data_IF_834229035626
#
_entry.id   IF_834229035626
#
_cell.length_a   1.000
_cell.length_b   1.000
_cell.length_c   1.000
_cell.angle_alpha   90.00
_cell.angle_beta   90.00
_cell.angle_gamma   90.00
#
_symmetry.space_group_name_H-M   'P 1'
#
loop_
_entity.id
_entity.type
_entity.pdbx_description
1 polymer ?
#
# COMPACT_ATOMS: atom_id res chain seq x y z
N UNK A 1 4.82 1.16 -32.01
CA UNK A 1 5.92 1.63 -31.77
C UNK A 1 6.19 2.68 -31.35
N UNK A 2 7.17 3.29 -30.54
CA UNK A 2 7.97 4.92 -30.69
C UNK A 2 8.14 5.56 -32.14
N UNK A 3 7.04 6.29 -32.31
CA UNK A 3 7.52 7.44 -33.72
C UNK A 3 8.52 8.14 -33.73
N UNK A 4 9.01 8.35 -32.65
CA UNK A 4 10.28 9.79 -32.47
C UNK A 4 11.24 9.49 -31.62
N UNK A 5 12.02 9.98 -31.27
CA UNK A 5 13.15 9.78 -30.24
C UNK A 5 12.87 10.27 -29.01
N UNK A 6 11.85 11.20 -28.65
CA UNK A 6 11.46 11.66 -27.40
C UNK A 6 10.57 10.52 -26.86
N UNK A 7 9.55 10.23 -27.64
CA UNK A 7 8.87 8.95 -27.05
C UNK A 7 9.09 7.16 -26.88
N UNK A 8 10.27 7.26 -27.52
CA UNK A 8 11.04 6.00 -27.32
C UNK A 8 11.57 6.68 -25.75
N UNK A 9 12.22 7.78 -25.45
CA UNK A 9 12.63 7.97 -24.00
C UNK A 9 12.01 7.73 -23.10
N UNK A 10 9.93 8.49 -23.34
CA UNK A 10 9.34 8.34 -22.29
C UNK A 10 9.08 6.86 -22.46
N UNK A 11 8.93 5.98 -23.35
CA UNK A 11 8.75 4.49 -22.89
C UNK A 11 9.47 3.54 -22.04
N UNK A 12 11.12 4.03 -22.41
CA UNK A 12 11.99 3.50 -21.71
C UNK A 12 11.95 4.52 -19.65
N UNK A 13 11.46 5.26 -19.72
CA UNK A 13 11.21 6.04 -18.53
C UNK A 13 10.40 5.24 -17.76
N UNK A 14 8.88 4.85 -18.60
CA UNK A 14 7.90 4.41 -17.73
C UNK A 14 7.44 2.98 -17.23
N UNK A 15 8.75 2.33 -18.52
CA UNK A 15 9.02 1.05 -18.03
C UNK A 15 9.71 0.73 -16.07
N UNK A 16 10.88 1.60 -16.02
CA UNK A 16 11.29 1.64 -15.01
C UNK A 16 10.33 2.28 -13.86
N UNK A 17 9.61 3.51 -14.32
CA UNK A 17 8.47 3.91 -13.17
C UNK A 17 7.41 2.97 -12.72
N UNK A 18 7.12 2.04 -13.97
CA UNK A 18 5.86 1.42 -13.51
C UNK A 18 6.64 -0.10 -12.94
N UNK A 19 7.76 -0.42 -12.91
CA UNK A 19 8.37 -1.55 -12.16
C UNK A 19 8.61 -1.00 -10.87
N UNK A 20 8.99 -0.03 -10.54
CA UNK A 20 8.70 0.37 -8.86
C UNK A 20 7.60 0.79 -8.52
N UNK A 21 6.64 1.15 -9.32
CA UNK A 21 5.16 1.25 -8.96
C UNK A 21 4.77 -0.09 -8.20
N UNK A 22 4.74 -0.98 -9.34
CA UNK A 22 4.60 -2.02 -9.05
C UNK A 22 4.95 -3.11 -7.63
N UNK A 23 5.94 -3.20 -7.79
CA UNK A 23 6.68 -3.70 -6.75
C UNK A 23 6.16 -2.57 -5.15
N UNK A 24 6.16 -1.61 -5.01
CA UNK A 24 5.38 -1.05 -3.66
C UNK A 24 4.23 -0.92 -3.50
N UNK A 25 3.39 -1.02 -4.46
CA UNK A 25 2.15 -1.63 -4.60
C UNK A 25 1.79 -3.11 -3.92
N UNK A 26 2.80 -4.10 -4.63
CA UNK A 26 2.31 -5.39 -4.36
C UNK A 26 2.72 -5.62 -2.89
N UNK A 27 4.09 -4.67 -2.65
CA UNK A 27 4.32 -4.84 -0.81
C UNK A 27 3.09 -4.31 -0.11
N UNK A 28 2.84 -3.70 -0.05
CA UNK A 28 1.46 -2.84 0.41
C UNK A 28 -0.05 -3.76 0.39
N UNK A 29 0.02 -4.23 -0.58
CA UNK A 29 -0.81 -5.57 -1.21
C UNK A 29 -0.69 -6.70 -0.07
N UNK A 30 0.68 -7.09 -0.21
CA UNK A 30 1.04 -8.49 0.54
C UNK A 30 1.06 -8.34 1.90
N UNK A 31 1.49 -6.96 2.98
CA UNK A 31 1.55 -6.87 4.08
C UNK A 31 -0.29 -6.91 4.89
N UNK A 32 -0.82 -6.09 3.51
CA UNK A 32 -2.44 -5.80 3.96
C UNK A 32 -2.93 -6.92 4.66
N UNK A 33 -2.43 -8.33 3.37
CA UNK A 33 -3.20 -9.70 3.92
C UNK A 33 -2.78 -10.24 5.21
N UNK A 34 -1.02 -10.02 4.83
CA UNK A 34 -0.83 -10.57 6.47
C UNK A 34 -1.44 -10.17 7.63
N UNK A 35 -1.71 -8.91 7.72
CA UNK A 35 -2.42 -7.96 9.04
C UNK A 35 -4.04 -8.58 9.09
N UNK A 36 -4.42 -8.59 7.97
CA UNK A 36 -5.65 -9.59 8.11
C UNK A 36 -5.55 -11.67 8.70
N UNK A 37 -5.12 -11.95 8.22
CA UNK A 37 -4.56 -12.92 8.76
C UNK A 37 -4.44 -13.38 9.95
N UNK A 38 -3.31 -12.38 10.65
CA UNK A 38 -3.06 -11.92 11.79
C UNK A 38 -4.39 -11.70 12.51
N UNK A 39 -5.20 -10.67 12.07
CA UNK A 39 -6.64 -10.14 13.03
C UNK A 39 -7.01 -11.43 13.03
N UNK A 40 -7.77 -12.33 11.89
CA UNK A 40 -7.84 -13.71 12.09
C UNK A 40 -7.88 -14.59 12.85
N UNK A 41 -6.36 -14.72 13.02
CA UNK A 41 -5.78 -15.85 14.10
C UNK A 41 -6.02 -15.20 15.42
N UNK A 42 -6.39 -13.99 15.74
CA UNK A 42 -6.94 -13.40 17.07
C UNK A 42 -5.64 -13.01 17.78
N UNK A 43 -4.10 -12.65 17.20
CA UNK A 43 -2.84 -11.95 17.77
C UNK A 43 -2.92 -10.48 17.57
N UNK A 44 -3.71 -10.12 18.54
CA UNK A 44 -3.89 -8.83 18.70
C UNK A 44 -2.67 -7.82 18.82
N UNK A 45 -1.59 -7.89 19.30
CA UNK A 45 -0.27 -7.42 19.34
C UNK A 45 0.76 -7.16 18.09
N UNK A 46 0.84 -8.39 17.83
CA UNK A 46 1.55 -8.59 16.31
C UNK A 46 0.51 -7.68 14.98
N UNK A 47 -0.65 -7.52 15.20
CA UNK A 47 -1.52 -6.58 14.27
C UNK A 47 -1.66 -5.24 14.56
N UNK A 48 -1.04 -4.97 15.43
CA UNK A 48 -1.26 -3.45 15.93
C UNK A 48 -0.06 -3.53 15.47
N UNK A 49 1.37 -3.61 15.54
CA UNK A 49 2.49 -3.24 15.27
C UNK A 49 2.57 -3.71 13.55
N UNK A 50 2.08 -4.56 12.67
CA UNK A 50 2.08 -4.79 11.44
C UNK A 50 1.55 -3.68 10.60
N UNK A 51 0.26 -3.36 11.39
CA UNK A 51 -0.67 -2.27 11.07
C UNK A 51 -0.19 -0.81 11.40
N UNK A 52 1.26 -0.40 12.37
CA UNK A 52 1.55 0.49 12.28
C UNK A 52 2.85 0.66 11.04
N UNK A 53 3.43 -0.47 10.80
CA UNK A 53 4.29 -0.35 9.63
C UNK A 53 3.59 0.18 8.17
N UNK A 54 2.56 -0.54 8.36
CA UNK A 54 1.77 -0.80 6.43
C UNK A 54 1.63 1.13 6.91
N UNK A 55 0.84 1.38 7.71
CA UNK A 55 0.75 3.05 7.59
C UNK A 55 1.76 3.86 6.96
N UNK A 56 2.87 3.50 7.91
CA UNK A 56 4.34 4.57 7.59
C UNK A 56 4.56 4.40 5.89
N UNK A 57 4.24 2.65 5.60
CA UNK A 57 4.39 2.91 3.78
C UNK A 57 3.55 3.23 2.98
N UNK A 58 2.34 3.42 3.20
CA UNK A 58 0.95 4.09 2.95
C UNK A 58 1.28 5.15 2.79
N UNK A 59 1.74 5.81 3.32
CA UNK A 59 2.03 7.45 3.47
C UNK A 59 3.36 7.93 2.68
N UNK A 60 4.41 7.17 2.62
CA UNK A 60 5.22 7.07 1.71
C UNK A 60 5.15 6.63 0.53
N UNK A 61 4.00 5.82 -0.27
CA UNK A 61 3.64 5.90 -1.51
C UNK A 61 2.86 6.76 -1.68
N UNK A 62 2.14 7.51 -1.02
CA UNK A 62 1.37 9.15 -1.41
C UNK A 62 2.56 10.03 -1.54
N UNK A 63 3.43 10.18 -0.66
CA UNK A 63 4.53 11.29 -1.00
C UNK A 63 5.52 11.12 -1.99
N UNK A 64 5.64 9.64 -2.70
CA UNK A 64 6.26 9.35 -3.69
C UNK A 64 5.55 9.06 -5.05
N UNK A 65 3.87 9.64 -4.98
CA UNK A 65 3.20 10.04 -5.93
C UNK A 65 2.79 8.33 -6.77
N UNK A 66 2.95 6.93 -5.65
CA UNK A 66 2.77 5.77 -6.40
C UNK A 66 1.08 5.69 -5.88
N UNK A 67 0.62 6.35 -5.06
CA UNK A 67 -0.62 5.99 -4.73
C UNK A 67 -1.26 7.87 -4.80
N UNK A 68 -2.44 8.04 -5.14
CA UNK A 68 -3.26 8.99 -4.73
C UNK A 68 -3.52 8.71 -3.19
N UNK A 69 -3.42 10.27 -2.59
CA UNK A 69 -3.41 10.46 -1.32
C UNK A 69 -5.14 10.01 -0.62
N UNK A 70 -6.11 10.27 -1.37
CA UNK A 70 -7.41 9.57 -1.26
C UNK A 70 -7.36 7.89 -1.08
N UNK A 71 -6.79 7.61 -1.71
CA UNK A 71 -6.48 6.06 -1.72
C UNK A 71 -6.06 5.58 -0.84
N UNK A 72 -4.89 5.83 -0.49
CA UNK A 72 -4.08 5.59 0.81
C UNK A 72 -5.45 6.26 2.19
N UNK A 73 -5.81 7.32 2.45
CA UNK A 73 -6.68 7.89 3.14
C UNK A 73 -7.79 6.21 3.47
N UNK A 74 -8.09 5.95 2.45
CA UNK A 74 -9.39 5.16 2.15
C UNK A 74 -8.65 3.75 2.66
N UNK A 75 -7.55 3.40 2.44
CA UNK A 75 -6.99 2.09 3.06
C UNK A 75 -6.79 1.80 3.79
N UNK A 76 -6.17 3.54 4.70
CA UNK A 76 -6.02 3.28 6.24
C UNK A 76 -7.41 3.44 7.08
N UNK A 77 -8.48 3.59 6.65
CA UNK A 77 -9.71 4.22 6.75
C UNK A 77 -10.23 2.45 7.16
N UNK A 78 -10.26 1.53 6.26
CA UNK A 78 -10.47 0.31 5.95
C UNK A 78 -9.73 -0.34 7.28
N UNK A 79 -8.23 -0.15 7.47
CA UNK A 79 -7.71 -0.81 7.91
C UNK A 79 -8.12 -0.59 9.58
N UNK A 80 -8.25 0.22 9.71
CA UNK A 80 -8.29 0.93 11.38
C UNK A 80 -10.21 0.57 11.44
N UNK A 81 -11.15 0.59 10.70
CA UNK A 81 -12.38 -0.49 10.84
C UNK A 81 -11.85 -1.83 11.50
N UNK A 82 -10.83 -2.60 10.88
CA UNK A 82 -10.68 -4.16 10.58
C UNK A 82 -9.83 -4.10 12.03
N UNK A 83 -9.22 -3.51 12.73
CA UNK A 83 -8.41 -3.01 14.10
C UNK A 83 -9.20 -2.84 15.16
N UNK A 84 -10.29 -1.89 14.92
CA UNK A 84 -11.34 -1.44 15.46
C UNK A 84 -11.94 -2.91 16.03
N UNK A 85 -12.40 -3.57 15.42
CA UNK A 85 -13.56 -4.92 15.60
C UNK A 85 -12.84 -5.99 16.17
N UNK A 86 -11.61 -5.91 16.85
CA UNK A 86 -10.28 -6.51 17.68
C UNK A 86 -10.83 -5.92 18.77
N UNK A 87 -10.84 -4.50 19.06
CA UNK A 87 -11.04 -3.74 20.08
C UNK A 87 -12.50 -3.93 21.13
N UNK A 88 -13.32 -4.54 20.36
CA UNK A 88 -14.33 -4.67 20.79
C UNK A 88 -15.28 -3.30 21.01
N UNK A 89 -14.91 -2.48 20.20
CA UNK A 89 -15.28 -1.05 20.43
C UNK A 89 -16.14 -0.64 19.47
N UNK A 90 -17.65 -0.48 19.88
CA UNK A 90 -18.52 -0.02 18.70
C UNK A 90 -18.60 0.99 18.22
#
# INVERSE_FOLDING_TARGET
>A
MPNNKSTEKRLRQDVKRNLRNRMKKSEIRTMTKSVLAAIEAGESDKAVQMAKEIQSKLDRAAKSGTMHKNTVGRRKAVLHRHLAKLSGTA
#
